data_IF_358297752944
#
_entry.id   IF_358297752944
#
_cell.length_a   1.000
_cell.length_b   1.000
_cell.length_c   1.000
_cell.angle_alpha   90.00
_cell.angle_beta   90.00
_cell.angle_gamma   90.00
#
_symmetry.space_group_name_H-M   'P 1'
#
loop_
_entity.id
_entity.type
_entity.pdbx_description
1 polymer ?
#
# COMPACT_ATOMS: atom_id res chain seq x y z
N UNK A 1 5.82 -37.63 6.10
CA UNK A 1 4.52 -38.57 5.63
C UNK A 1 4.00 -37.00 5.19
N UNK A 2 3.66 -36.88 3.66
CA UNK A 2 3.20 -35.85 2.70
C UNK A 2 2.06 -36.00 3.46
N UNK A 3 1.20 -34.75 4.11
CA UNK A 3 -0.02 -34.71 4.04
C UNK A 3 -0.71 -33.89 3.07
N UNK A 4 -1.37 -34.89 2.63
CA UNK A 4 -2.00 -34.36 1.14
C UNK A 4 -2.90 -33.02 1.56
N UNK A 5 -2.64 -31.94 0.88
CA UNK A 5 -3.28 -30.59 0.65
C UNK A 5 -4.70 -30.79 -0.07
N UNK A 6 -5.56 -30.86 0.82
CA UNK A 6 -7.06 -31.26 0.47
C UNK A 6 -6.98 -29.91 -1.34
N UNK A 7 -7.58 -30.35 -2.11
CA UNK A 7 -7.26 -29.78 -3.18
C UNK A 7 -8.48 -28.33 -3.37
N UNK A 8 -9.28 -27.84 -2.36
CA UNK A 8 -9.74 -26.95 -1.85
C UNK A 8 -9.30 -25.94 -1.73
N UNK A 9 -7.85 -25.90 -1.03
CA UNK A 9 -7.41 -25.25 -0.79
C UNK A 9 -6.32 -23.91 -1.35
N UNK A 10 -6.77 -24.13 -2.90
CA UNK A 10 -5.46 -23.76 -3.80
C UNK A 10 -6.29 -22.40 -4.68
N UNK A 11 -7.65 -22.10 -4.31
CA UNK A 11 -8.40 -20.52 -4.62
C UNK A 11 -8.13 -19.24 -4.12
N UNK A 12 -7.63 -19.34 -2.73
CA UNK A 12 -7.43 -17.83 -2.12
C UNK A 12 -5.97 -18.01 -1.56
N UNK A 13 -5.91 -16.82 -1.34
CA UNK A 13 -4.24 -16.23 -0.42
C UNK A 13 -4.90 -15.52 0.88
N UNK A 14 -4.29 -16.00 1.90
CA UNK A 14 -4.35 -14.64 2.97
C UNK A 14 -3.55 -13.62 2.88
N UNK A 15 -4.18 -12.34 2.93
CA UNK A 15 -3.64 -11.51 3.51
C UNK A 15 -3.55 -10.98 4.98
N UNK A 16 -2.81 -10.21 5.29
CA UNK A 16 -2.57 -9.64 6.66
C UNK A 16 -3.75 -9.03 7.07
N UNK A 17 -4.33 -9.03 8.58
CA UNK A 17 -5.43 -7.87 9.47
C UNK A 17 -5.23 -6.95 9.45
N UNK A 18 -3.71 -7.06 9.87
CA UNK A 18 -3.74 -5.84 10.71
C UNK A 18 -2.66 -4.88 9.62
N UNK A 19 -2.04 -5.50 8.99
CA UNK A 19 -1.81 -4.58 7.31
C UNK A 19 -2.83 -4.18 6.69
N UNK A 20 -4.05 -4.58 6.17
CA UNK A 20 -5.29 -3.83 5.52
C UNK A 20 -6.25 -3.13 6.58
N UNK A 21 -5.72 -3.19 8.02
CA UNK A 21 -6.27 -1.79 8.68
C UNK A 21 -6.02 -1.00 8.19
N UNK A 22 -4.39 -1.31 8.30
CA UNK A 22 -3.94 0.54 7.76
C UNK A 22 -3.82 0.44 6.33
N UNK A 23 -3.66 -0.19 5.88
CA UNK A 23 -3.69 0.22 4.32
C UNK A 23 -4.13 1.49 3.78
N UNK A 24 -5.74 1.91 3.88
CA UNK A 24 -6.49 2.71 3.46
C UNK A 24 -5.89 4.30 4.37
N UNK A 25 -5.63 4.38 5.14
CA UNK A 25 -4.69 5.40 5.58
C UNK A 25 -3.45 5.46 5.50
N UNK A 26 -2.47 4.79 5.40
CA UNK A 26 -1.10 4.67 4.55
C UNK A 26 -1.29 4.60 3.33
N UNK A 27 -1.96 4.90 2.64
CA UNK A 27 -2.13 4.68 1.07
C UNK A 27 -3.12 6.33 0.71
N UNK A 28 -3.53 6.63 1.70
CA UNK A 28 -4.19 8.13 1.11
C UNK A 28 -2.83 9.06 0.47
N UNK A 29 -3.52 9.52 -0.31
CA UNK A 29 -3.00 10.87 -1.19
C UNK A 29 -2.81 12.09 -0.56
N UNK A 30 -2.20 13.22 -1.15
CA UNK A 30 -1.77 14.19 -0.59
C UNK A 30 -2.76 15.21 -0.84
N UNK A 31 -3.70 14.71 -1.16
CA UNK A 31 -5.93 15.48 -1.53
C UNK A 31 -6.18 15.08 -0.64
N UNK A 32 -5.65 14.08 0.57
CA UNK A 32 -6.87 13.76 1.58
C UNK A 32 -6.98 14.92 2.85
N UNK A 33 -8.48 15.13 2.85
CA UNK A 33 -8.32 16.24 3.96
C UNK A 33 -7.57 15.48 5.24
N UNK A 34 -7.13 14.40 5.64
CA UNK A 34 -7.09 14.38 6.47
C UNK A 34 -5.37 14.05 7.14
N UNK A 35 -4.67 14.11 5.68
CA UNK A 35 -3.47 14.48 5.43
C UNK A 35 -2.60 15.56 6.56
N UNK A 36 -1.25 15.58 6.84
CA UNK A 36 -0.51 16.53 7.10
C UNK A 36 0.86 16.03 6.09
N UNK A 37 0.82 17.60 5.39
CA UNK A 37 2.28 17.43 4.36
C UNK A 37 3.55 16.82 5.21
N UNK A 38 4.58 16.33 4.18
CA UNK A 38 5.82 15.61 4.95
C UNK A 38 6.35 16.82 5.73
N UNK A 39 6.84 16.54 7.07
CA UNK A 39 7.49 17.27 8.00
C UNK A 39 8.72 17.03 8.07
N UNK A 40 9.72 17.79 8.40
CA UNK A 40 11.34 16.72 8.84
C UNK A 40 11.25 17.02 10.33
N UNK A 41 11.62 16.01 10.93
CA UNK A 41 11.68 16.24 11.95
C UNK A 41 12.79 15.24 12.49
N UNK A 42 13.38 15.46 14.18
CA UNK A 42 14.90 14.80 14.34
C UNK A 42 14.00 14.34 16.07
N UNK A 43 14.95 13.08 16.48
CA UNK A 43 14.69 12.69 17.88
C UNK A 43 15.90 11.60 18.39
N UNK A 44 16.37 11.16 18.99
CA UNK A 44 17.05 10.56 19.64
C UNK A 44 18.37 9.61 18.65
N UNK A 45 16.96 9.30 18.23
CA UNK A 45 17.38 7.88 17.19
C UNK A 45 18.01 8.02 15.85
N UNK A 46 17.46 9.64 15.45
CA UNK A 46 18.09 10.36 14.39
C UNK A 46 17.14 11.96 13.81
N UNK A 47 17.48 11.52 12.32
CA UNK A 47 16.48 12.33 11.73
C UNK A 47 16.11 11.72 10.76
N UNK A 48 14.50 12.20 10.48
CA UNK A 48 13.27 11.48 9.35
C UNK A 48 12.63 12.52 8.68
N UNK A 49 12.13 12.14 7.64
CA UNK A 49 10.99 12.59 6.86
C UNK A 49 9.84 11.90 7.20
N UNK A 50 8.88 12.74 7.74
CA UNK A 50 7.32 12.39 7.84
C UNK A 50 5.96 12.82 7.49
N UNK A 51 5.60 11.72 7.12
CA UNK A 51 3.95 12.62 6.63
C UNK A 51 2.80 11.83 7.45
N UNK A 52 1.75 12.04 7.93
CA UNK A 52 0.93 11.79 8.64
C UNK A 52 -0.31 11.90 8.14
N UNK A 53 -1.07 10.78 8.64
CA UNK A 53 -2.96 10.26 8.34
C UNK A 53 -3.51 10.47 9.48
N UNK A 54 -4.58 11.68 10.10
CA UNK A 54 -4.93 11.63 10.90
C UNK A 54 -6.04 10.35 11.33
N UNK A 55 -6.27 10.46 12.49
CA UNK A 55 -8.11 9.75 12.71
C UNK A 55 -8.83 10.57 12.60
N UNK A 56 -10.11 10.06 11.84
CA UNK A 56 -11.52 10.48 12.16
C UNK A 56 -11.91 10.84 13.00
N UNK A 57 -12.02 11.88 13.66
CA UNK A 57 -13.15 11.53 15.23
C UNK A 57 -14.15 11.13 15.02
N UNK A 58 -14.98 11.11 13.91
CA UNK A 58 -16.66 10.86 13.51
C UNK A 58 -16.42 8.89 13.13
N UNK A 59 -15.37 8.72 12.85
CA UNK A 59 -14.87 6.98 12.39
C UNK A 59 -14.04 6.43 13.42
N UNK A 60 -14.87 5.83 14.40
CA UNK A 60 -13.43 5.17 15.49
C UNK A 60 -13.27 3.73 15.34
N UNK A 61 -13.39 2.93 13.70
CA UNK A 61 -12.66 2.10 12.86
C UNK A 61 -11.80 2.79 12.18
N UNK A 62 -11.28 3.79 12.52
CA UNK A 62 -9.90 4.84 11.39
C UNK A 62 -8.97 4.50 12.65
N UNK A 63 -7.14 4.00 12.13
CA UNK A 63 -6.50 4.41 12.43
C UNK A 63 -5.75 5.40 12.38
N UNK A 64 -5.07 6.33 12.64
CA UNK A 64 -3.96 7.51 12.64
C UNK A 64 -2.58 6.41 11.95
N UNK A 65 -2.13 7.33 10.64
CA UNK A 65 -0.91 6.38 9.89
C UNK A 65 0.34 7.32 10.24
N UNK A 66 1.43 7.37 10.72
CA UNK A 66 2.37 7.95 9.97
C UNK A 66 3.18 6.80 8.96
N UNK A 67 3.80 7.47 8.07
CA UNK A 67 4.41 6.85 7.55
C UNK A 67 6.40 7.82 7.18
N UNK A 68 6.72 7.42 7.95
CA UNK A 68 8.42 7.85 8.07
C UNK A 68 9.46 7.08 7.06
N UNK A 69 10.35 8.02 6.85
CA UNK A 69 11.99 7.73 6.20
C UNK A 69 12.52 8.56 6.60
N UNK A 70 13.50 7.03 7.37
CA UNK A 70 14.78 7.64 8.03
C UNK A 70 15.72 8.04 7.19
N UNK A 71 16.54 9.06 8.15
CA UNK A 71 17.53 10.20 6.81
C UNK A 71 18.84 9.68 7.31
N UNK A 72 19.33 8.54 6.64
CA UNK A 72 20.44 7.24 7.25
C UNK A 72 21.84 8.53 6.86
N UNK A 73 23.27 8.55 7.87
CA UNK A 73 24.30 9.13 7.16
C UNK A 73 23.87 10.66 7.56
N UNK A 74 23.35 11.48 7.67
CA UNK A 74 23.21 13.03 7.62
C UNK A 74 24.12 13.52 8.83
N UNK A 75 25.04 14.26 8.39
CA UNK A 75 25.75 15.12 9.20
C UNK A 75 24.71 16.56 9.71
N UNK A 76 25.11 16.98 10.63
CA UNK A 76 24.08 17.93 11.26
C UNK A 76 24.83 19.07 10.26
N UNK A 77 25.38 19.01 9.68
CA UNK A 77 24.69 20.52 8.53
C UNK A 77 24.54 20.23 7.27
N UNK A 78 24.31 18.72 6.82
CA UNK A 78 23.61 18.49 5.74
C UNK A 78 22.26 18.97 6.34
N UNK A 79 21.99 17.93 7.79
CA UNK A 79 20.53 18.66 8.17
C UNK A 79 20.19 19.77 8.18
N UNK A 80 20.69 20.93 8.62
CA UNK A 80 20.40 22.23 8.49
C UNK A 80 20.43 22.46 7.36
N UNK A 81 20.94 22.40 6.16
CA UNK A 81 20.70 22.67 4.52
C UNK A 81 19.40 21.97 4.25
N UNK A 82 19.57 20.76 5.07
CA UNK A 82 17.85 20.16 4.46
C UNK A 82 16.60 20.86 4.36
N UNK A 83 16.77 21.19 6.04
CA UNK A 83 15.55 22.15 6.59
C UNK A 83 15.77 23.31 5.70
N UNK A 84 16.50 24.08 5.59
CA UNK A 84 16.25 25.54 4.45
C UNK A 84 15.79 24.91 3.30
N UNK A 85 16.32 23.72 2.85
CA UNK A 85 15.66 23.37 1.49
C UNK A 85 13.75 23.46 1.15
N UNK A 86 14.13 22.50 2.52
CA UNK A 86 12.90 22.31 2.88
C UNK A 86 11.07 23.40 3.06
N UNK A 87 12.25 24.18 3.69
CA UNK A 87 11.04 25.49 4.33
C UNK A 87 10.89 26.51 2.76
N UNK A 88 11.52 25.87 1.58
CA UNK A 88 11.55 26.72 0.46
C UNK A 88 10.74 26.22 0.03
N UNK A 89 10.20 24.66 -0.30
CA UNK A 89 9.46 24.13 -1.00
C UNK A 89 7.82 24.29 -0.90
N UNK A 90 6.97 24.82 -1.73
CA UNK A 90 5.76 24.54 -1.73
C UNK A 90 4.87 23.42 -1.93
N UNK A 91 5.03 22.98 -0.77
CA UNK A 91 4.50 21.29 -0.61
C UNK A 91 2.88 21.26 -1.26
N UNK A 92 2.20 22.62 -0.87
CA UNK A 92 0.52 23.01 -1.34
C UNK A 92 0.57 23.00 -2.91
N UNK A 93 1.70 23.45 -3.58
CA UNK A 93 1.42 23.13 -4.86
C UNK A 93 1.82 21.67 -5.60
N UNK A 94 1.76 20.72 -4.67
CA UNK A 94 1.69 18.88 -5.15
C UNK A 94 0.50 18.53 -5.37
N UNK A 95 -0.77 18.91 -4.66
CA UNK A 95 -2.06 19.18 -4.74
C UNK A 95 -2.61 19.94 -6.06
N UNK A 96 -2.03 20.90 -6.88
CA UNK A 96 -2.74 21.82 -7.00
C UNK A 96 -1.92 21.37 -8.75
N UNK A 97 -0.81 21.18 -8.94
CA UNK A 97 -0.15 21.52 -10.04
C UNK A 97 0.63 19.97 -10.29
N UNK A 98 0.51 19.06 -9.25
CA UNK A 98 0.98 17.78 -9.31
C UNK A 98 2.37 17.76 -8.51
N UNK A 99 3.14 15.96 -7.99
CA UNK A 99 4.07 16.10 -7.14
C UNK A 99 5.04 16.33 -7.55
N UNK A 100 5.80 16.04 -8.76
CA UNK A 100 6.60 16.53 -10.05
C UNK A 100 7.12 17.59 -9.98
N UNK A 101 6.34 18.84 -9.96
CA UNK A 101 6.60 20.05 -9.70
C UNK A 101 6.21 20.76 -8.70
N UNK A 102 5.83 20.12 -7.74
CA UNK A 102 5.88 20.75 -6.29
C UNK A 102 7.30 20.09 -5.90
N UNK A 103 8.02 19.47 -6.33
CA UNK A 103 9.64 18.84 -6.17
C UNK A 103 10.45 19.15 -6.87
N UNK A 104 10.50 19.60 -8.03
CA UNK A 104 11.34 20.13 -9.03
C UNK A 104 12.15 21.59 -8.78
N UNK A 105 12.04 21.80 -7.17
CA UNK A 105 12.73 23.00 -6.73
C UNK A 105 14.48 22.25 -5.79
N UNK A 106 13.82 21.11 -5.42
CA UNK A 106 14.55 20.74 -4.96
C UNK A 106 16.09 19.91 -5.58
N UNK A 107 17.16 20.10 -5.81
CA UNK A 107 18.31 20.29 -6.10
C UNK A 107 18.89 18.59 -5.60
N UNK A 108 18.79 18.27 -4.38
CA UNK A 108 19.59 17.07 -4.24
C UNK A 108 18.53 16.01 -4.74
N UNK A 109 19.24 15.10 -5.55
CA UNK A 109 18.16 14.19 -6.24
C UNK A 109 18.12 12.65 -4.85
N UNK A 110 18.80 12.44 -4.43
CA UNK A 110 18.19 11.86 -2.85
C UNK A 110 17.26 12.20 -2.21
N UNK A 111 17.24 13.54 -1.64
CA UNK A 111 16.49 14.52 -1.03
C UNK A 111 14.98 14.05 -1.96
N UNK A 112 14.92 14.17 -3.41
CA UNK A 112 14.30 14.66 -4.28
C UNK A 112 13.19 13.37 -3.96
N UNK A 113 14.13 12.40 -4.40
CA UNK A 113 13.58 10.58 -4.08
C UNK A 113 12.73 10.54 -2.99
N UNK A 114 13.06 10.53 -1.85
CA UNK A 114 12.80 10.46 -0.20
C UNK A 114 11.13 11.39 -0.25
N UNK A 115 11.31 12.39 -1.27
CA UNK A 115 9.92 12.95 -0.75
C UNK A 115 8.93 12.70 -2.05
N UNK A 116 9.39 12.31 -3.07
CA UNK A 116 8.63 11.68 -4.11
C UNK A 116 8.32 10.01 -3.60
N UNK A 117 9.40 9.05 -2.99
CA UNK A 117 8.50 8.43 -2.21
C UNK A 117 7.39 8.00 -1.28
N UNK A 118 7.24 9.06 -0.64
CA UNK A 118 6.34 9.34 0.53
C UNK A 118 5.14 9.56 -0.05
N UNK A 119 5.13 10.84 -0.50
CA UNK A 119 4.11 11.44 -1.19
C UNK A 119 3.22 10.73 -2.24
N UNK A 120 4.27 9.85 -2.85
CA UNK A 120 3.49 8.44 -3.93
C UNK A 120 3.36 6.84 -2.99
N UNK A 121 3.76 6.78 -1.52
CA UNK A 121 3.42 5.52 -1.00
C UNK A 121 2.60 4.89 -0.90
N UNK A 122 1.95 3.83 -1.06
CA UNK A 122 1.16 2.70 -1.56
C UNK A 122 0.11 3.51 -2.59
N UNK A 123 0.67 3.66 -3.74
CA UNK A 123 0.25 4.02 -4.82
C UNK A 123 -0.53 2.88 -5.35
N UNK A 124 -1.52 2.52 -6.70
CA UNK A 124 -2.04 1.45 -6.93
C UNK A 124 -0.99 0.03 -7.33
N UNK A 125 -0.40 0.49 -8.10
CA UNK A 125 1.08 -0.24 -8.20
C UNK A 125 1.75 -0.84 -7.68
N UNK A 126 2.11 -0.19 -6.39
CA UNK A 126 2.59 -0.66 -5.23
C UNK A 126 1.83 -1.54 -4.54
N UNK A 127 0.24 -1.07 -3.83
CA UNK A 127 -0.85 -2.10 -3.47
C UNK A 127 -0.73 -3.58 -4.09
N UNK A 128 -0.78 -3.34 -5.80
CA UNK A 128 -0.43 -4.84 -6.69
C UNK A 128 0.42 -5.31 -6.47
N UNK A 129 2.04 -4.95 -6.12
CA UNK A 129 2.72 -5.64 -6.03
C UNK A 129 2.83 -6.30 -4.12
N UNK A 130 2.12 -5.64 -3.30
CA UNK A 130 2.16 -6.38 -2.13
C UNK A 130 1.24 -7.50 -2.29
N UNK A 131 0.00 -7.57 -2.66
CA UNK A 131 -1.35 -8.17 -2.98
C UNK A 131 -0.24 -9.57 -3.99
N UNK A 132 0.61 -9.39 -4.88
CA UNK A 132 1.30 -10.91 -5.36
C UNK A 132 2.15 -11.22 -4.28
N UNK A 133 2.99 -10.25 -3.70
CA UNK A 133 3.66 -10.94 -2.62
C UNK A 133 3.05 -11.58 -1.64
N UNK A 134 2.07 -11.72 -1.06
CA UNK A 134 1.58 -12.06 -0.46
C UNK A 134 1.01 -13.59 -0.63
N UNK A 135 0.23 -13.09 -2.03
CA UNK A 135 -0.04 -14.76 -3.24
C UNK A 135 1.21 -15.74 -3.34
N UNK A 136 2.70 -15.24 -3.77
CA UNK A 136 3.65 -15.59 -3.63
C UNK A 136 3.95 -16.14 -1.87
N UNK A 137 3.76 -16.17 -1.15
CA UNK A 137 3.98 -16.13 0.20
C UNK A 137 3.04 -17.57 0.23
N UNK A 138 2.16 -17.18 0.21
CA UNK A 138 1.32 -18.34 0.36
C UNK A 138 1.71 -19.95 -0.62
N UNK A 139 1.91 -19.37 -1.90
CA UNK A 139 2.47 -20.40 -2.65
C UNK A 139 3.46 -21.39 -2.16
N UNK A 140 4.21 -20.45 -1.86
CA UNK A 140 6.00 -20.87 -1.03
C UNK A 140 5.34 -21.65 -0.14
N UNK A 141 4.76 -21.35 0.33
CA UNK A 141 4.55 -22.25 2.06
C UNK A 141 5.62 -21.65 3.13
N UNK A 142 6.28 -20.74 2.83
CA UNK A 142 7.20 -19.95 3.29
C UNK A 142 6.46 -18.78 4.39
N UNK A 143 7.29 -18.36 5.46
CA UNK A 143 7.36 -17.73 6.73
C UNK A 143 6.85 -16.56 6.19
N UNK A 144 7.51 -14.94 6.89
CA UNK A 144 7.90 -13.75 6.18
C UNK A 144 8.57 -13.71 4.73
N UNK A 145 9.16 -14.78 4.64
CA UNK A 145 10.25 -14.79 3.68
C UNK A 145 9.39 -15.13 2.58
N UNK A 146 9.96 -14.69 1.23
CA UNK A 146 9.46 -14.76 -0.07
C UNK A 146 10.31 -14.13 -0.86
N UNK A 147 10.45 -15.51 -1.75
CA UNK A 147 11.20 -14.93 -2.73
C UNK A 147 10.71 -14.83 -4.25
N UNK A 148 10.97 -13.90 -5.20
CA UNK A 148 10.29 -13.78 -6.72
C UNK A 148 11.13 -13.44 -7.74
N UNK A 149 10.85 -13.62 -9.09
CA UNK A 149 11.40 -12.99 -10.06
C UNK A 149 10.86 -11.93 -10.50
N UNK A 150 11.44 -10.77 -10.88
CA UNK A 150 11.32 -9.44 -11.47
C UNK A 150 10.75 -9.59 -12.50
N UNK A 151 10.51 -10.58 -13.34
CA UNK A 151 10.00 -10.76 -14.74
C UNK A 151 8.44 -11.09 -14.28
N UNK A 152 8.41 -12.48 -13.71
CA UNK A 152 6.96 -12.52 -12.98
C UNK A 152 6.37 -11.65 -12.60
N UNK A 153 6.50 -11.21 -11.60
CA UNK A 153 5.80 -10.01 -11.07
C UNK A 153 5.34 -8.60 -12.01
N UNK A 154 6.34 -8.59 -13.13
CA UNK A 154 5.85 -7.46 -14.00
C UNK A 154 4.56 -8.02 -15.15
N UNK A 155 5.10 -9.46 -15.28
CA UNK A 155 3.97 -10.38 -15.66
C UNK A 155 2.40 -10.39 -15.07
N UNK A 156 2.62 -10.07 -13.83
CA UNK A 156 1.51 -10.59 -12.62
C UNK A 156 0.77 -9.22 -13.21
N UNK A 157 1.77 -7.75 -13.22
CA UNK A 157 0.94 -7.12 -12.80
C UNK A 157 1.02 -6.32 -14.51
N UNK A 158 0.62 -7.49 -15.72
CA UNK A 158 0.25 -7.24 -17.02
C UNK A 158 1.17 -6.29 -18.07
N UNK A 159 2.47 -6.40 -17.56
CA UNK A 159 3.70 -5.42 -18.65
C UNK A 159 3.50 -6.68 -19.36
N UNK A 160 4.09 -6.25 -21.16
CA UNK A 160 4.56 -7.31 -21.50
C UNK A 160 5.99 -7.50 -21.76
N UNK A 161 6.56 -8.39 -22.14
CA UNK A 161 8.20 -8.49 -22.51
C UNK A 161 8.51 -8.21 -23.93
N UNK A 162 9.97 -7.50 -23.55
CA UNK A 162 10.56 -7.18 -25.02
C UNK A 162 10.69 -7.98 -26.10
N UNK A 163 11.00 -8.09 -27.10
CA UNK A 163 11.41 -9.14 -28.02
C UNK A 163 12.66 -10.03 -27.90
N UNK A 164 13.42 -9.29 -26.91
CA UNK A 164 14.94 -9.88 -26.10
C UNK A 164 14.35 -10.50 -24.71
N UNK A 165 12.71 -10.60 -24.87
CA UNK A 165 12.33 -11.48 -23.88
C UNK A 165 12.45 -11.65 -22.14
N UNK A 166 13.05 -9.76 -22.39
CA UNK A 166 12.96 -9.48 -20.82
C UNK A 166 11.81 -7.96 -20.69
N UNK A 167 12.18 -7.30 -20.00
CA UNK A 167 11.38 -5.86 -20.25
C UNK A 167 12.38 -4.24 -20.07
N UNK A 168 11.33 -3.47 -20.90
CA UNK A 168 12.11 -2.11 -20.78
C UNK A 168 13.00 -1.85 -19.38
N UNK A 169 13.89 -0.83 -19.53
CA UNK A 169 14.77 -0.65 -18.63
C UNK A 169 13.96 0.49 -17.88
N UNK A 170 13.18 1.14 -18.50
CA UNK A 170 12.32 2.28 -17.56
C UNK A 170 11.22 1.64 -16.80
N UNK A 171 10.59 0.55 -16.80
CA UNK A 171 9.61 -0.62 -16.16
C UNK A 171 10.34 -1.14 -14.83
N UNK A 172 11.57 -1.87 -15.31
CA UNK A 172 12.39 -2.07 -14.31
C UNK A 172 12.65 -0.97 -13.40
N UNK A 173 13.12 0.39 -13.50
CA UNK A 173 13.94 0.76 -12.99
C UNK A 173 12.70 1.72 -11.85
N UNK A 174 10.83 1.56 -12.55
CA UNK A 174 10.10 2.16 -11.34
C UNK A 174 9.81 0.80 -10.53
N UNK A 175 9.81 -0.35 -11.15
CA UNK A 175 9.33 -1.39 -9.97
C UNK A 175 10.60 -1.41 -9.17
N UNK A 176 12.04 -1.14 -9.51
CA UNK A 176 12.63 -1.18 -8.17
C UNK A 176 12.68 -0.13 -7.17
N UNK A 177 11.37 1.34 -7.81
CA UNK A 177 11.72 2.18 -6.75
C UNK A 177 10.20 2.14 -6.34
N UNK A 178 9.40 1.40 -6.49
CA UNK A 178 8.21 0.84 -5.91
C UNK A 178 8.80 0.12 -4.69
N UNK A 179 9.73 -1.06 -4.54
CA UNK A 179 10.04 -1.85 -4.11
C UNK A 179 11.10 -1.36 -2.85
N UNK A 180 11.79 -0.33 -3.36
CA UNK A 180 11.69 0.38 -2.18
C UNK A 180 11.73 1.72 -1.40
N UNK A 181 10.40 2.38 -2.18
CA UNK A 181 9.45 3.02 -1.10
C UNK A 181 8.55 1.96 -0.19
N UNK A 182 8.71 0.58 -0.89
CA UNK A 182 7.83 -0.31 0.24
C UNK A 182 9.32 -0.97 1.50
N UNK A 183 10.11 -1.04 1.06
CA UNK A 183 11.45 -1.08 2.06
C UNK A 183 11.46 0.29 2.65
N UNK A 184 11.59 1.00 2.39
CA UNK A 184 12.41 2.28 3.26
C UNK A 184 11.35 2.51 3.92
N UNK A 185 10.05 3.05 3.83
CA UNK A 185 8.72 3.75 4.23
C UNK A 185 8.33 3.00 5.36
N UNK A 186 8.44 3.38 7.10
CA UNK A 186 7.86 2.88 7.71
C UNK A 186 6.72 3.06 8.17
N UNK A 187 5.82 2.08 8.78
CA UNK A 187 4.42 2.55 9.01
C UNK A 187 4.19 2.33 10.22
N UNK A 188 4.01 3.84 11.57
CA UNK A 188 3.93 4.06 12.85
C UNK A 188 2.42 4.19 13.38
N UNK A 189 1.83 3.26 13.87
CA UNK A 189 0.61 3.80 14.06
C UNK A 189 0.53 2.75 15.61
N UNK A 190 -1.01 3.81 16.37
CA UNK A 190 -0.85 3.27 17.77
C UNK A 190 -2.10 2.57 18.09
N UNK A 191 -2.05 1.64 18.37
CA UNK A 191 -3.53 0.70 19.31
C UNK A 191 -3.79 0.79 20.63
N UNK A 192 -5.06 0.67 21.25
CA UNK A 192 -5.12 0.78 22.89
C UNK A 192 -4.75 -0.26 23.39
N UNK A 193 -3.95 -0.52 24.41
CA UNK A 193 -3.88 -1.79 24.92
C UNK A 193 -4.04 -1.51 26.40
N UNK A 194 -5.31 -1.98 26.89
CA UNK A 194 -5.56 -2.17 27.93
C UNK A 194 -4.85 -3.70 28.89
N UNK A 195 -4.26 -2.68 29.89
CA UNK A 195 -3.43 -3.77 30.93
C UNK A 195 -4.19 -3.21 32.31
N UNK A 196 -4.74 -4.84 32.34
CA UNK A 196 -5.90 -4.53 34.05
C UNK A 196 -7.30 -3.15 33.69
N UNK A 197 -6.56 -2.84 34.84
CA UNK A 197 -7.35 -1.58 34.89
C UNK A 197 -7.07 0.04 33.94
N UNK A 198 -6.02 -0.16 33.58
CA UNK A 198 -5.13 0.86 32.88
C UNK A 198 -5.04 0.96 31.52
N UNK A 199 -5.36 1.83 30.72
CA UNK A 199 -5.65 2.33 29.17
C UNK A 199 -4.00 2.49 28.83
N UNK A 200 -3.11 1.91 28.30
CA UNK A 200 -2.01 2.02 27.82
C UNK A 200 -2.17 2.37 26.03
N UNK A 201 -1.02 2.43 25.80
CA UNK A 201 -0.49 2.38 24.10
C UNK A 201 0.58 1.34 23.76
N UNK A 202 0.04 0.69 22.59
CA UNK A 202 0.98 -0.12 21.81
C UNK A 202 1.38 0.76 20.63
N UNK A 203 2.52 1.60 20.55
CA UNK A 203 3.12 1.56 18.97
C UNK A 203 3.45 0.44 18.42
N UNK A 204 3.50 0.74 17.27
CA UNK A 204 3.51 -0.36 16.24
C UNK A 204 4.31 0.23 15.13
N UNK A 205 5.76 -0.19 14.73
CA UNK A 205 6.25 0.17 13.88
C UNK A 205 6.85 -0.78 12.70
N UNK A 206 6.49 -0.69 11.60
CA UNK A 206 6.83 -1.86 10.32
C UNK A 206 6.83 -1.24 9.32
N UNK A 207 7.87 -2.07 8.35
CA UNK A 207 7.75 -1.17 7.13
C UNK A 207 6.39 -2.60 6.46
N UNK A 208 6.54 -2.16 5.39
CA UNK A 208 5.42 -3.26 4.40
C UNK A 208 6.22 -4.60 4.26
N UNK A 209 7.18 -4.24 3.68
CA UNK A 209 8.21 -5.22 3.37
C UNK A 209 9.82 -4.59 3.48
N UNK A 210 10.74 -5.86 3.91
CA UNK A 210 12.11 -5.24 4.07
C UNK A 210 12.93 -6.34 2.73
N UNK A 211 13.49 -5.74 1.65
CA UNK A 211 14.91 -6.24 1.03
C UNK A 211 15.74 -7.09 1.64
N UNK A 212 16.11 -8.60 1.32
CA UNK A 212 16.95 -8.99 2.18
C UNK A 212 18.42 -9.21 1.07
N UNK A 213 18.28 -9.53 0.33
CA UNK A 213 19.07 -9.98 -0.60
C UNK A 213 18.39 -9.60 -2.48
N UNK A 214 19.48 -9.30 -3.42
CA UNK A 214 18.91 -9.64 -4.50
C UNK A 214 19.91 -10.65 -5.57
N UNK A 215 19.69 -10.47 -6.33
CA UNK A 215 20.35 -11.45 -7.62
C UNK A 215 20.14 -11.44 -8.99
N UNK A 216 21.29 -11.24 -9.77
CA UNK A 216 21.41 -10.76 -11.33
C UNK A 216 22.38 -12.19 -11.82
N UNK A 217 21.64 -12.48 -12.93
CA UNK A 217 21.84 -13.94 -13.15
C UNK A 217 22.83 -13.42 -14.57
N UNK A 218 23.00 -12.80 -14.83
CA UNK A 218 23.83 -12.45 -16.25
C UNK A 218 24.83 -11.20 -16.09
N UNK A 219 25.96 -10.94 -15.02
CA UNK A 219 26.70 -10.37 -14.71
C UNK A 219 28.44 -10.78 -16.20
N UNK A 220 28.62 -9.44 -16.87
CA UNK A 220 29.44 -9.67 -17.35
C UNK A 220 30.60 -9.99 -16.58
N UNK A 221 31.49 -10.66 -17.41
CA UNK A 221 32.69 -10.62 -16.89
C UNK A 221 33.77 -10.45 -16.01
N UNK A 222 33.64 -8.98 -16.33
CA UNK A 222 34.26 -7.85 -15.49
C UNK A 222 33.07 -6.97 -14.60
N UNK A 223 32.39 -7.52 -13.81
CA UNK A 223 30.99 -7.29 -13.11
C UNK A 223 32.23 -6.90 -11.60
N UNK A 224 32.37 -5.71 -11.54
CA UNK A 224 32.82 -5.44 -10.35
C UNK A 224 31.93 -6.05 -8.72
N UNK A 225 32.88 -7.19 -8.57
CA UNK A 225 31.92 -7.35 -7.10
C UNK A 225 32.38 -6.36 -5.73
N UNK A 226 32.81 -5.56 -5.77
CA UNK A 226 33.98 -5.03 -4.90
C UNK A 226 32.48 -3.58 -4.83
N UNK A 227 32.04 -2.70 -6.45
CA UNK A 227 31.28 -2.00 -6.71
C UNK A 227 29.67 -2.69 -6.64
N UNK A 228 29.36 -3.89 -6.62
CA UNK A 228 28.25 -4.66 -6.70
C UNK A 228 27.24 -3.70 -5.79
N UNK A 229 27.81 -3.25 -5.02
CA UNK A 229 26.51 -2.09 -4.21
C UNK A 229 26.09 -1.00 -4.79
N UNK A 230 27.02 -0.57 -6.07
CA UNK A 230 26.20 0.44 -7.15
C UNK A 230 25.72 0.27 -7.90
N UNK A 231 24.64 -1.41 -8.39
CA UNK A 231 24.56 -1.79 -9.12
C UNK A 231 23.13 -2.33 -8.62
N UNK A 232 23.31 -1.73 -7.62
CA UNK A 232 22.11 -3.34 -6.21
C UNK A 232 20.31 -2.84 -7.01
N UNK A 233 20.11 -2.49 -7.50
CA UNK A 233 18.76 -1.80 -7.64
C UNK A 233 18.03 -1.88 -9.24
N UNK A 234 18.75 -1.16 -9.84
CA UNK A 234 18.05 -1.34 -11.55
C UNK A 234 18.35 -2.33 -12.26
N UNK A 235 19.03 -3.43 -12.09
CA UNK A 235 19.18 -4.61 -12.67
C UNK A 235 18.84 -6.61 -12.23
N UNK A 236 18.29 -6.16 -11.04
CA UNK A 236 17.75 -7.43 -10.04
C UNK A 236 16.69 -8.22 -10.72
N UNK A 237 17.46 -8.79 -11.16
CA UNK A 237 16.39 -10.36 -12.09
C UNK A 237 15.49 -11.26 -11.10
N UNK A 238 16.00 -11.23 -9.02
CA UNK A 238 15.24 -11.55 -8.30
C UNK A 238 15.10 -10.62 -7.11
N UNK A 239 14.55 -11.22 -6.26
CA UNK A 239 14.64 -10.54 -4.59
C UNK A 239 14.19 -11.80 -3.62
N UNK A 240 14.45 -11.18 -2.57
CA UNK A 240 14.63 -11.89 -1.54
C UNK A 240 13.53 -10.77 -0.21
N UNK A 241 12.53 -10.91 -0.44
CA UNK A 241 11.54 -10.05 0.40
C UNK A 241 11.05 -10.34 1.68
N UNK A 242 11.16 -10.02 3.37
CA UNK A 242 10.46 -10.31 4.27
C UNK A 242 9.32 -9.53 4.45
N UNK A 243 8.00 -9.77 4.46
CA UNK A 243 6.99 -8.77 4.79
C UNK A 243 6.51 -9.11 5.96
N UNK A 244 7.05 -8.08 6.73
CA UNK A 244 6.80 -7.54 8.35
C UNK A 244 5.73 -8.00 8.89
N UNK A 245 4.35 -7.53 7.99
CA UNK A 245 3.24 -8.17 8.61
C UNK A 245 2.66 -9.24 8.64
N UNK A 246 3.48 -10.11 7.86
CA UNK A 246 2.67 -11.66 7.37
C UNK A 246 3.59 -12.45 8.51
N UNK A 247 3.19 -13.06 9.36
CA UNK A 247 3.64 -14.08 10.82
C UNK A 247 3.70 -15.55 9.60
N UNK A 248 3.53 -15.94 8.00
CA UNK A 248 3.24 -17.37 8.08
C UNK A 248 2.30 -18.08 7.56
N UNK A 249 2.07 -19.40 7.78
CA UNK A 249 0.97 -20.24 7.43
C UNK A 249 0.49 -20.42 8.52
N UNK A 250 1.38 -20.67 9.31
CA UNK A 250 0.94 -21.14 11.35
C UNK A 250 0.01 -19.99 11.48
N UNK A 251 -0.97 -19.16 10.90
CA UNK A 251 -1.09 -18.33 11.35
C UNK A 251 -2.65 -18.59 12.17
N UNK A 252 -2.93 -18.10 13.82
CA UNK A 252 -4.29 -18.02 14.62
C UNK A 252 -4.69 -16.59 14.02
N UNK A 253 -6.17 -17.17 13.29
CA UNK A 253 -7.12 -15.91 13.47
C UNK A 253 -7.36 -14.96 12.48
N UNK A 254 -6.45 -13.71 12.38
CA UNK A 254 -6.85 -12.50 11.82
C UNK A 254 -6.58 -12.20 10.31
N UNK A 255 -6.91 -12.94 9.64
CA UNK A 255 -6.52 -12.15 8.05
C UNK A 255 -7.89 -12.15 7.27
N UNK A 256 -7.85 -11.90 5.80
CA UNK A 256 -9.04 -11.71 4.90
C UNK A 256 -8.32 -12.57 3.71
N UNK A 257 -8.79 -13.68 3.55
CA UNK A 257 -9.10 -14.22 1.88
C UNK A 257 -8.87 -13.61 0.87
N UNK A 258 -7.70 -13.55 0.17
CA UNK A 258 -8.65 -12.89 -1.54
C UNK A 258 -8.48 -14.15 -2.29
N UNK A 259 -9.01 -14.04 -3.24
CA UNK A 259 -9.24 -15.43 -4.65
C UNK A 259 -7.82 -14.97 -5.34
N UNK A 260 -7.33 -16.58 -5.65
CA UNK A 260 -6.42 -15.80 -6.00
C UNK A 260 -6.18 -15.70 -7.62
N UNK A 261 -7.19 -15.20 -8.19
CA UNK A 261 -7.57 -14.86 -9.60
C UNK A 261 -7.77 -13.09 -9.34
N UNK A 262 -7.56 -12.34 -8.30
CA UNK A 262 -7.09 -10.97 -8.09
C UNK A 262 -6.80 -10.51 -9.28
N UNK A 263 -7.46 -9.72 -10.14
CA UNK A 263 -6.22 -8.94 -11.48
C UNK A 263 -6.02 -7.61 -10.78
N UNK A 264 -4.58 -8.17 -10.81
CA UNK A 264 -3.03 -6.90 -10.48
C UNK A 264 -2.74 -6.11 -11.59
N UNK A 265 -3.31 -6.48 -13.00
CA UNK A 265 -3.06 -5.70 -13.81
C UNK A 265 -2.61 -4.13 -13.85
N UNK A 266 -1.57 -3.29 -14.19
CA UNK A 266 -1.86 -1.97 -14.28
C UNK A 266 -1.65 -1.54 -15.41
N UNK A 267 -2.70 -0.67 -16.13
CA UNK A 267 -2.73 0.01 -17.30
C UNK A 267 -1.72 1.07 -17.53
N UNK A 268 -0.34 0.94 -18.30
CA UNK A 268 0.23 1.54 -18.84
C UNK A 268 -0.39 2.74 -18.94
N UNK A 269 0.20 3.64 -18.75
CA UNK A 269 -0.10 5.12 -19.07
C UNK A 269 -1.26 5.72 -18.15
N UNK A 270 -1.96 4.69 -17.26
CA UNK A 270 -3.40 5.61 -16.80
C UNK A 270 -2.39 6.01 -15.70
N UNK A 271 -2.85 7.62 -15.24
CA UNK A 271 -2.76 8.24 -14.02
C UNK A 271 -2.77 7.11 -12.72
N UNK A 272 -1.98 7.09 -12.00
CA UNK A 272 -1.71 5.97 -10.90
C UNK A 272 -2.50 6.84 -9.65
N UNK A 273 -3.05 7.65 -9.86
CA UNK A 273 -3.98 8.59 -9.04
C UNK A 273 -5.31 7.67 -8.89
N UNK A 274 -6.09 6.93 -10.14
CA UNK A 274 -7.42 6.57 -10.34
C UNK A 274 -7.41 5.29 -10.37
N UNK A 275 -7.04 4.40 -9.55
CA UNK A 275 -7.28 2.81 -9.52
C UNK A 275 -8.19 3.02 -8.04
N UNK A 276 -9.39 3.22 -8.53
CA UNK A 276 -10.32 3.45 -7.68
C UNK A 276 -10.90 2.08 -6.70
N UNK A 277 -10.74 1.17 -8.24
CA UNK A 277 -11.01 -0.68 -7.72
C UNK A 277 -10.24 -0.93 -7.02
N UNK A 278 -9.12 -1.38 -6.92
CA UNK A 278 -8.54 -1.52 -6.05
C UNK A 278 -8.15 -0.89 -4.96
N UNK A 279 -8.62 0.05 -4.26
CA UNK A 279 -8.72 0.97 -3.78
C UNK A 279 -9.82 1.01 -2.41
N UNK A 280 -10.96 0.60 -3.50
CA UNK A 280 -12.30 0.35 -2.77
C UNK A 280 -12.24 -1.03 -2.47
N UNK A 281 -11.67 -2.21 -3.32
CA UNK A 281 -11.64 -3.31 -2.26
C UNK A 281 -10.62 -3.46 -1.38
N UNK A 282 -9.96 -3.35 -1.31
CA UNK A 282 -8.83 -2.72 -0.06
C UNK A 282 -9.70 -2.16 1.49
N UNK A 283 -10.36 -1.05 0.61
CA UNK A 283 -10.80 -0.53 1.81
C UNK A 283 -12.36 -1.33 2.35
N UNK A 284 -13.28 -2.51 1.22
CA UNK A 284 -13.76 -3.04 2.21
C UNK A 284 -13.44 -4.07 2.56
N UNK A 285 -12.35 -4.78 2.65
CA UNK A 285 -11.00 -5.43 3.32
C UNK A 285 -10.80 -5.24 3.88
N UNK A 286 -10.92 -3.98 4.51
CA UNK A 286 -10.07 -3.54 5.37
C UNK A 286 -11.28 -3.59 6.86
N UNK A 287 -12.62 -3.01 6.03
CA UNK A 287 -13.68 -2.97 6.67
C UNK A 287 -14.65 -3.87 7.88
N UNK A 288 -14.20 -4.70 6.69
CA UNK A 288 -14.43 -6.57 7.28
C UNK A 288 -13.41 -7.19 8.83
N UNK A 289 -12.44 -6.36 8.61
CA UNK A 289 -11.59 -6.91 9.93
C UNK A 289 -12.03 -5.67 11.32
N UNK A 290 -12.73 -4.51 10.73
CA UNK A 290 -13.35 -3.56 11.69
C UNK A 290 -14.08 -3.61 12.25
N UNK A 291 -15.24 -3.91 11.43
CA UNK A 291 -16.92 -3.98 10.98
C UNK A 291 -17.41 -5.71 11.70
N UNK A 292 -18.25 -6.00 11.92
CA UNK A 292 -19.31 -7.31 12.01
C UNK A 292 -19.97 -6.84 10.40
N UNK A 293 -19.72 -8.03 10.12
CA UNK A 293 -20.85 -8.12 8.67
C UNK A 293 -22.35 -8.67 9.07
N UNK A 294 -23.20 -7.34 8.67
CA UNK A 294 -24.81 -7.70 9.12
C UNK A 294 -25.35 -8.97 8.29
N UNK A 295 -25.66 -10.03 9.16
CA UNK A 295 -26.03 -11.24 8.37
C UNK A 295 -24.80 -11.78 7.95
N UNK A 296 -23.41 -11.87 8.06
CA UNK A 296 -22.35 -12.27 7.63
C UNK A 296 -22.19 -11.97 6.29
N UNK A 297 -22.73 -11.02 5.81
CA UNK A 297 -22.87 -11.49 4.28
C UNK A 297 -22.80 -9.57 3.70
N UNK A 298 -23.45 -8.09 4.71
CA UNK A 298 -23.75 -7.39 4.21
C UNK A 298 -22.72 -6.34 5.18
N UNK A 299 -21.56 -5.61 4.54
CA UNK A 299 -21.12 -4.32 5.08
C UNK A 299 -22.00 -3.08 5.01
N UNK A 300 -22.42 -2.42 6.06
CA UNK A 300 -22.66 -0.48 5.93
C UNK A 300 -21.89 0.10 5.95
N UNK A 301 -21.61 1.02 4.67
CA UNK A 301 -20.34 2.24 5.60
C UNK A 301 -20.91 3.43 4.98
N UNK A 302 -20.64 5.10 5.86
CA UNK A 302 -21.02 6.18 5.36
C UNK A 302 -20.25 6.35 3.70
N UNK A 303 -21.00 6.81 3.08
CA UNK A 303 -20.63 7.12 2.12
C UNK A 303 -19.53 8.54 1.72
N UNK A 304 -19.74 9.30 2.82
CA UNK A 304 -18.85 10.58 3.06
C UNK A 304 -17.37 9.47 3.76
N UNK A 305 -17.33 8.42 4.01
CA UNK A 305 -16.30 8.06 4.25
C UNK A 305 -15.49 7.05 3.06
N UNK A 306 -16.63 6.23 2.23
CA UNK A 306 -16.17 6.02 0.97
C UNK A 306 -15.22 6.93 -0.02
N UNK A 307 -16.22 8.26 0.34
CA UNK A 307 -15.61 9.55 -0.77
C UNK A 307 -14.68 9.93 -0.56
N UNK A 308 -13.85 10.25 1.13
CA UNK A 308 -12.73 10.27 1.64
C UNK A 308 -11.89 9.22 1.43
N UNK A 309 -11.97 8.02 1.61
CA UNK A 309 -10.92 6.80 1.98
C UNK A 309 -10.78 6.78 0.11
N UNK A 310 -11.52 6.65 -1.12
CA UNK A 310 -11.07 6.83 -1.90
C UNK A 310 -10.61 7.96 -2.75
N UNK A 311 -10.41 9.40 -2.18
CA UNK A 311 -10.16 10.56 -2.90
C UNK A 311 -11.26 11.30 -3.73
N UNK A 312 -12.23 10.83 -3.34
CA UNK A 312 -13.48 10.71 -4.47
C UNK A 312 -14.03 12.34 -3.39
N UNK A 313 -13.25 12.86 -2.63
CA UNK A 313 -13.76 14.36 -2.51
C UNK A 313 -13.68 15.56 -2.68
N UNK A 314 -14.22 16.49 -3.12
CA UNK A 314 -14.44 17.57 -4.56
C UNK A 314 -15.57 18.11 -4.98
N UNK A 315 -15.09 19.47 -5.93
CA UNK A 315 -16.42 20.39 -5.80
C UNK A 315 -17.23 19.85 -6.56
N UNK A 316 -17.13 18.70 -7.52
CA UNK A 316 -18.38 18.17 -8.93
C UNK A 316 -18.90 16.62 -8.02
N UNK A 317 -19.95 16.86 -7.35
CA UNK A 317 -20.37 15.51 -6.47
C UNK A 317 -21.30 14.68 -7.05
N UNK A 318 -21.26 15.37 -8.71
CA UNK A 318 -21.95 14.37 -9.37
C UNK A 318 -21.30 13.58 -10.17
N UNK A 319 -20.11 13.91 -10.53
CA UNK A 319 -19.03 13.43 -11.13
C UNK A 319 -18.72 11.88 -10.50
N UNK A 320 -17.86 12.76 -9.35
CA UNK A 320 -17.70 11.54 -8.16
C UNK A 320 -18.46 10.46 -7.65
N UNK A 321 -19.81 10.77 -8.21
CA UNK A 321 -20.99 9.54 -7.43
C UNK A 321 -20.98 8.87 -9.15
N UNK A 322 -20.96 9.21 -10.13
CA UNK A 322 -20.52 8.14 -11.47
C UNK A 322 -19.62 7.31 -11.22
N UNK A 323 -18.28 8.30 -11.05
CA UNK A 323 -16.90 7.46 -10.62
C UNK A 323 -17.33 6.41 -9.88
N UNK A 324 -18.18 6.61 -8.39
CA UNK A 324 -18.25 5.52 -7.45
C UNK A 324 -19.03 4.24 -8.06
N UNK A 325 -19.75 4.38 -8.27
CA UNK A 325 -21.03 3.91 -9.14
C UNK A 325 -20.10 3.01 -10.16
N UNK A 326 -19.56 3.38 -11.03
CA UNK A 326 -19.06 2.61 -11.84
C UNK A 326 -18.18 1.85 -11.67
N UNK A 327 -17.05 2.43 -10.46
CA UNK A 327 -16.52 1.32 -9.28
C UNK A 327 -17.04 0.22 -9.07
N UNK A 328 -18.12 0.26 -8.31
CA UNK A 328 -18.79 -0.84 -8.00
C UNK A 328 -19.48 -1.88 -8.79
N UNK A 329 -20.13 -1.16 -9.73
CA UNK A 329 -20.13 -1.83 -10.95
C UNK A 329 -18.88 -2.78 -11.45
N UNK A 330 -17.64 -2.34 -11.62
CA UNK A 330 -16.65 -2.98 -12.02
C UNK A 330 -16.27 -4.38 -10.45
N UNK A 331 -16.37 -3.93 -9.61
CA UNK A 331 -16.82 -5.14 -8.50
C UNK A 331 -17.61 -6.16 -8.97
N UNK A 332 -18.06 -5.78 -8.72
CA UNK A 332 -19.83 -6.77 -9.14
C UNK A 332 -19.11 -7.90 -10.33
N UNK A 333 -18.77 -7.26 -11.50
CA UNK A 333 -18.56 -7.89 -13.00
C UNK A 333 -17.30 -8.75 -12.47
N UNK A 334 -16.26 -8.54 -11.35
CA UNK A 334 -14.87 -9.35 -10.83
C UNK A 334 -15.55 -10.44 -9.77
N UNK A 335 -17.04 -10.25 -9.55
CA UNK A 335 -17.62 -11.16 -8.75
C UNK A 335 -17.17 -10.96 -7.63
N UNK A 336 -16.64 -10.00 -6.81
CA UNK A 336 -16.17 -9.13 -5.56
C UNK A 336 -17.68 -9.18 -4.48
N UNK A 337 -18.75 -8.25 -5.48
CA UNK A 337 -19.69 -8.03 -5.18
C UNK A 337 -20.99 -8.25 -5.59
N UNK A 338 -21.70 -8.93 -4.86
CA UNK A 338 -23.03 -9.61 -4.92
C UNK A 338 -24.28 -8.77 -5.48
N UNK A 339 -24.18 -7.48 -4.74
CA UNK A 339 -24.63 -6.07 -4.58
C UNK A 339 -24.52 -5.13 -4.03
N UNK A 340 -24.98 -4.19 -4.47
CA UNK A 340 -24.74 -2.88 -3.50
C UNK A 340 -26.23 -2.08 -3.35
N UNK A 341 -26.34 -1.13 -2.65
CA UNK A 341 -27.68 0.35 -2.74
C UNK A 341 -27.17 0.80 -1.57
N UNK A 342 -27.90 2.09 -2.00
CA UNK A 342 -27.52 3.37 -1.38
C UNK A 342 -29.17 3.31 -0.07
N UNK A 343 -28.56 3.66 1.03
CA UNK A 343 -29.58 3.22 2.64
C UNK A 343 -29.32 5.17 2.69
N UNK A 344 -30.37 5.34 2.53
CA UNK A 344 -31.00 6.56 3.24
C UNK A 344 -30.22 7.08 5.08
N UNK A 345 -29.40 7.74 5.17
CA UNK A 345 -28.62 7.78 6.82
C UNK A 345 -29.27 9.03 7.63
N UNK A 346 -28.74 9.32 8.57
CA UNK A 346 -29.08 9.86 9.47
C UNK A 346 -28.45 11.33 8.91
N UNK A 347 -28.86 12.60 9.44
CA UNK A 347 -28.43 13.95 9.43
C UNK A 347 -27.98 14.12 8.09
N UNK A 348 -28.77 13.09 6.72
CA UNK A 348 -28.15 13.75 5.16
C UNK A 348 -27.20 13.08 5.02
N UNK A 349 -26.40 12.46 5.74
CA UNK A 349 -25.62 11.19 5.26
C UNK A 349 -25.45 10.45 4.88
N UNK A 350 -26.10 9.68 3.58
CA UNK A 350 -26.45 8.09 2.95
C UNK A 350 -25.41 7.57 3.58
N UNK A 351 -25.89 5.54 3.40
CA UNK A 351 -24.94 4.56 3.54
C UNK A 351 -24.61 3.81 2.71
N UNK A 352 -23.90 3.51 2.17
CA UNK A 352 -23.74 2.17 1.28
C UNK A 352 -23.85 1.02 2.25
N UNK A 353 -24.64 -0.09 1.72
CA UNK A 353 -24.47 -1.25 1.79
C UNK A 353 -24.42 -2.36 0.59
N UNK A 354 -23.09 -2.99 1.23
CA UNK A 354 -22.80 -3.90 -0.19
C UNK A 354 -22.88 -5.29 0.65
N UNK A 355 -23.08 -6.07 -0.58
CA UNK A 355 -23.30 -7.47 -0.20
C UNK A 355 -22.07 -8.34 -0.82
N UNK A 356 -21.42 -8.45 0.27
CA UNK A 356 -19.80 -9.21 -0.29
C UNK A 356 -19.59 -10.89 -0.78
N UNK A 357 -19.31 -10.97 -2.15
CA UNK A 357 -19.38 -12.28 -2.06
C UNK A 357 -18.28 -13.09 -1.62
N UNK A 358 -18.66 -13.86 -0.48
CA UNK A 358 -17.42 -14.97 0.68
C UNK A 358 -16.79 -15.68 -0.15
N UNK A 359 -16.73 -16.29 -1.95
CA UNK A 359 -16.00 -16.86 -2.41
C UNK A 359 -15.10 -15.98 -2.58
N UNK A 360 -14.84 -14.85 -3.25
CA UNK A 360 -13.95 -13.74 -3.60
C UNK A 360 -13.27 -13.58 -2.44
N UNK A 361 -13.70 -12.92 -1.67
CA UNK A 361 -13.11 -12.49 -0.56
C UNK A 361 -13.78 -12.47 0.75
N UNK A 362 -13.55 -12.96 1.84
CA UNK A 362 -13.73 -13.67 3.37
C UNK A 362 -12.79 -13.25 4.50
N UNK A 363 -13.38 -12.76 5.13
CA UNK A 363 -12.66 -12.57 6.65
C UNK A 363 -12.79 -13.92 7.30
N UNK A 364 -11.38 -14.10 7.82
CA UNK A 364 -11.26 -14.98 8.95
C UNK A 364 -10.91 -14.28 10.32
N UNK A 365 -11.67 -14.75 10.96
CA UNK A 365 -11.87 -13.82 12.94
C UNK A 365 -11.18 -14.84 13.89
#
# INVERSE_FOLDING_TARGET
MVVAVSKSEALTFPVDGQLLMVLPRAGASVGNPDMQLPILRSDPDGYYLEMRVETDTSDPSEIAVTRRVPLEDLSSEEWEELKEQYTKLDLKNCTDQGISKGLEKIQDRKIQRLFMALLTFLNPRQVAIVLYLYRQAAHQGTGPAVFFRSNDLLESLGYTRTKDGGFASKLRSQLNRDLVALHRTELVFAQSLRKGNNIGAKVTIKSILRIKDFEIDNVPRDFDLVKAADYTYELADAYTVSLEFFDGPGRTGDYVLFANNVDMAQKLGSNAKSDYKTKLLIYLASRMKWDSLQEGQYLVVSKQYLFKNLDLLGSNSSRNNQIFWRTVDELKQEGYLLGAQELPGKKKISNIQFQINPEKLRAHQ
#
